data_IF_569584575959
#
_entry.id   IF_569584575959
#
_cell.length_a   1.000
_cell.length_b   1.000
_cell.length_c   1.000
_cell.angle_alpha   90.00
_cell.angle_beta   90.00
_cell.angle_gamma   90.00
#
_symmetry.space_group_name_H-M   'P 1'
#
loop_
_entity.id
_entity.type
_entity.pdbx_description
1 polymer ?
#
# COMPACT_ATOMS: atom_id res chain seq x y z
N UNK A 1 -5.75 2.91 31.55
CA UNK A 1 -7.05 3.02 31.28
C UNK A 1 -7.59 3.87 32.04
N UNK A 2 -7.57 5.46 31.59
CA UNK A 2 -8.31 6.25 31.88
C UNK A 2 -9.44 6.31 31.18
N UNK A 3 -10.99 6.31 31.88
CA UNK A 3 -12.09 6.82 31.30
C UNK A 3 -11.70 8.85 30.47
N UNK A 4 -11.68 8.63 29.17
CA UNK A 4 -11.27 9.69 28.68
C UNK A 4 -12.03 10.38 28.48
N UNK A 5 -13.01 12.07 28.64
CA UNK A 5 -14.10 12.62 28.79
C UNK A 5 -14.24 12.63 27.50
N UNK A 6 -14.45 12.09 26.34
CA UNK A 6 -14.12 12.13 25.35
C UNK A 6 -13.63 12.41 24.18
N UNK A 7 -12.27 13.42 25.13
CA UNK A 7 -11.40 14.46 24.18
C UNK A 7 -9.60 13.61 24.78
N UNK A 8 -8.92 14.38 23.86
CA UNK A 8 -7.75 13.41 24.64
C UNK A 8 -6.70 15.28 23.80
N UNK A 9 -5.16 15.49 24.33
CA UNK A 9 -4.36 16.28 23.98
C UNK A 9 -3.75 16.05 22.74
N UNK A 10 -3.60 16.61 21.52
CA UNK A 10 -3.22 16.68 20.28
C UNK A 10 -1.82 16.12 20.57
N UNK A 11 -1.49 15.19 19.40
CA UNK A 11 0.56 15.25 19.68
C UNK A 11 0.73 16.33 18.27
N UNK A 12 -0.33 15.91 17.70
CA UNK A 12 -0.22 16.70 16.31
C UNK A 12 1.15 17.80 15.76
N UNK A 13 0.75 18.97 17.02
CA UNK A 13 1.62 20.14 16.96
C UNK A 13 2.99 19.86 17.30
N UNK A 14 3.49 18.58 17.82
CA UNK A 14 4.70 18.30 18.32
C UNK A 14 5.22 17.50 17.12
N UNK A 15 4.39 16.02 16.54
CA UNK A 15 4.79 14.99 15.96
C UNK A 15 4.03 15.48 14.49
N UNK A 16 4.29 15.61 13.52
CA UNK A 16 3.14 16.33 12.50
C UNK A 16 2.90 14.94 12.20
N UNK A 17 3.32 13.70 12.09
CA UNK A 17 3.13 12.36 11.36
C UNK A 17 2.02 11.70 12.45
N UNK A 18 1.85 12.22 13.46
CA UNK A 18 0.44 11.52 14.06
C UNK A 18 -1.11 12.32 13.62
N UNK A 19 -1.56 13.71 12.73
CA UNK A 19 -2.12 13.93 12.18
C UNK A 19 -3.18 12.89 12.17
N UNK A 20 -2.69 11.97 10.89
CA UNK A 20 -3.35 11.34 10.38
C UNK A 20 -4.41 10.11 11.26
N UNK A 21 -3.35 9.79 12.14
CA UNK A 21 -3.81 8.85 13.37
C UNK A 21 -5.21 9.33 14.18
N UNK A 22 -4.60 10.80 14.86
CA UNK A 22 -5.33 11.46 15.63
C UNK A 22 -6.70 11.96 14.73
N UNK A 23 -6.88 11.80 13.27
CA UNK A 23 -8.21 11.81 12.93
C UNK A 23 -8.91 10.91 12.70
N UNK A 24 -8.21 9.91 12.24
CA UNK A 24 -9.00 8.48 12.65
C UNK A 24 -9.00 8.21 13.68
N UNK A 25 -8.93 8.01 14.69
CA UNK A 25 -9.55 8.06 16.14
C UNK A 25 -10.44 9.15 16.62
N UNK A 26 -10.67 10.27 15.80
CA UNK A 26 -11.58 10.94 15.62
C UNK A 26 -12.87 10.61 15.38
N UNK A 27 -12.53 10.14 13.79
CA UNK A 27 -13.27 9.11 12.36
C UNK A 27 -13.93 8.20 13.33
N UNK A 28 -13.23 7.17 13.73
CA UNK A 28 -13.78 5.72 13.93
C UNK A 28 -14.32 5.53 15.42
N UNK A 29 -14.09 6.54 16.29
CA UNK A 29 -14.16 6.76 17.90
C UNK A 29 -15.30 7.61 18.71
N UNK A 30 -15.17 8.84 17.62
CA UNK A 30 -15.70 9.52 18.08
C UNK A 30 -15.04 10.54 19.03
N UNK A 31 -13.71 10.73 19.64
CA UNK A 31 -13.05 11.10 20.33
C UNK A 31 -12.40 12.62 20.25
N UNK A 32 -12.43 13.38 20.70
CA UNK A 32 -12.12 14.95 20.19
C UNK A 32 -10.19 15.58 20.60
N UNK A 33 -9.52 15.46 19.18
CA UNK A 33 -8.49 15.27 19.71
C UNK A 33 -7.89 17.23 19.87
N UNK A 34 -7.72 17.77 21.45
CA UNK A 34 -7.59 18.62 21.49
C UNK A 34 -6.34 19.89 21.40
N UNK A 35 -6.83 20.56 20.36
CA UNK A 35 -5.19 21.58 19.26
C UNK A 35 -4.90 20.72 18.65
N UNK A 36 -5.56 19.88 17.78
CA UNK A 36 -5.37 19.59 16.35
C UNK A 36 -5.28 20.45 15.58
N UNK A 37 -3.92 20.75 14.82
CA UNK A 37 -4.00 22.08 13.90
C UNK A 37 -5.21 21.44 12.59
N UNK A 38 -5.37 20.69 11.99
CA UNK A 38 -6.82 20.22 10.81
C UNK A 38 -7.61 18.68 11.73
N UNK A 39 -8.39 18.96 12.33
CA UNK A 39 -9.48 18.30 12.75
C UNK A 39 -10.38 18.10 11.59
N UNK A 40 -10.13 18.08 10.21
CA UNK A 40 -10.97 17.74 9.02
C UNK A 40 -11.23 16.01 9.33
N UNK A 41 -12.50 15.26 8.96
CA UNK A 41 -12.60 14.04 8.75
C UNK A 41 -11.37 13.59 7.70
N UNK A 42 -11.15 12.39 7.60
CA UNK A 42 -9.99 11.78 7.09
C UNK A 42 -10.38 10.27 6.72
N UNK A 43 -11.17 9.29 7.55
CA UNK A 43 -11.45 8.17 6.86
C UNK A 43 -12.83 7.79 6.34
N UNK A 44 -13.68 8.50 7.03
CA UNK A 44 -15.50 9.06 6.94
C UNK A 44 -16.04 9.95 5.50
N UNK A 45 -15.87 9.22 4.89
CA UNK A 45 -16.32 10.14 3.77
C UNK A 45 -17.41 10.58 4.46
N UNK A 46 -17.73 11.92 3.31
CA UNK A 46 -19.00 13.10 3.25
C UNK A 46 -20.15 12.66 3.71
N UNK A 47 -20.78 11.17 2.66
CA UNK A 47 -21.75 10.82 2.30
C UNK A 47 -22.10 9.90 3.68
N UNK A 48 -20.89 9.83 4.83
CA UNK A 48 -21.42 9.21 6.08
C UNK A 48 -21.67 9.50 7.04
N UNK A 49 -22.62 9.04 8.06
CA UNK A 49 -23.64 9.23 8.97
C UNK A 49 -23.14 10.07 10.60
N UNK A 50 -23.61 10.89 10.30
CA UNK A 50 -23.40 12.22 11.43
C UNK A 50 -22.96 11.44 12.60
N UNK A 51 -22.19 11.55 13.25
CA UNK A 51 -22.45 11.14 14.97
C UNK A 51 -22.41 9.44 14.85
N UNK A 52 -21.91 8.68 13.70
CA UNK A 52 -21.90 7.29 13.84
C UNK A 52 -20.29 7.46 13.70
N UNK A 53 -19.60 6.48 14.67
CA UNK A 53 -18.22 6.19 15.07
C UNK A 53 -18.07 4.30 14.66
N UNK A 54 -17.89 3.90 13.92
CA UNK A 54 -18.32 2.59 13.26
C UNK A 54 -16.90 1.61 14.57
N UNK A 55 -15.98 1.87 15.08
CA UNK A 55 -14.85 1.34 16.31
C UNK A 55 -15.43 1.30 17.49
N UNK A 56 -16.68 2.14 18.17
CA UNK A 56 -17.19 1.96 19.04
C UNK A 56 -17.69 0.32 19.72
N UNK A 57 -17.77 0.41 20.82
CA UNK A 57 -17.46 -1.15 21.21
C UNK A 57 -19.76 -1.94 20.75
N UNK A 58 -20.19 -0.47 21.34
CA UNK A 58 -21.55 -1.07 20.95
C UNK A 58 -22.07 -0.76 19.66
N UNK A 59 -21.31 -0.34 18.35
CA UNK A 59 -21.81 -0.43 16.96
C UNK A 59 -21.75 -1.67 16.81
N UNK A 60 -22.69 -3.08 15.94
CA UNK A 60 -22.44 -3.72 15.24
C UNK A 60 -21.96 -3.72 14.03
N UNK A 61 -21.77 -4.71 13.38
CA UNK A 61 -21.72 -5.10 11.78
C UNK A 61 -22.65 -5.13 11.09
N UNK A 62 -24.28 -4.91 11.55
CA UNK A 62 -25.67 -5.28 10.96
C UNK A 62 -26.32 -4.06 11.63
N UNK A 63 -26.05 -3.03 12.07
CA UNK A 63 -26.53 -1.51 12.80
C UNK A 63 -26.51 -0.64 11.48
N UNK A 64 -28.13 -0.79 11.38
CA UNK A 64 -28.52 0.08 10.26
C UNK A 64 -28.61 1.42 10.30
N UNK A 65 -27.38 1.97 10.00
CA UNK A 65 -27.01 3.31 10.15
C UNK A 65 -28.28 4.35 9.36
N UNK A 66 -28.84 5.14 9.91
CA UNK A 66 -29.95 6.36 9.22
C UNK A 66 -28.81 7.21 8.50
N UNK A 67 -29.44 7.44 7.01
CA UNK A 67 -28.36 8.47 6.34
C UNK A 67 -29.20 9.85 7.07
N UNK A 68 -28.17 10.61 7.48
CA UNK A 68 -28.11 12.04 7.14
C UNK A 68 -26.85 12.50 6.34
N UNK A 69 -26.80 12.37 5.11
CA UNK A 69 -26.02 12.85 4.17
C UNK A 69 -25.75 14.35 4.62
N UNK A 70 -24.38 14.13 4.90
CA UNK A 70 -23.24 15.49 4.79
C UNK A 70 -22.99 15.24 3.31
N UNK A 71 -23.14 17.22 2.82
CA UNK A 71 -22.47 17.32 1.77
C UNK A 71 -21.94 18.09 1.95
N UNK A 72 -20.38 18.15 1.19
CA UNK A 72 -18.94 18.14 1.01
C UNK A 72 -19.48 19.66 0.14
N UNK A 73 -18.87 20.83 0.04
CA UNK A 73 -18.68 21.48 -0.83
C UNK A 73 -17.52 21.61 -1.06
N UNK A 74 -17.59 22.03 -2.53
CA UNK A 74 -16.01 22.11 -3.18
C UNK A 74 -15.69 23.31 -3.75
N UNK A 75 -14.62 23.80 -3.59
CA UNK A 75 -14.05 25.35 -4.02
C UNK A 75 -14.44 24.92 -5.36
N UNK A 76 -15.45 26.05 -5.74
CA UNK A 76 -15.69 26.44 -7.55
C UNK A 76 -14.86 27.52 -8.30
N UNK A 77 -14.26 27.38 -8.68
CA UNK A 77 -13.20 28.57 -9.82
C UNK A 77 -14.23 28.83 -10.47
N UNK A 78 -14.64 30.44 -10.39
CA UNK A 78 -15.01 31.17 -12.06
C UNK A 78 -14.67 31.75 -12.60
N UNK A 79 -14.50 31.47 -13.65
CA UNK A 79 -13.62 32.08 -14.73
C UNK A 79 -14.13 32.01 -15.92
N UNK A 80 -13.51 32.82 -17.10
CA UNK A 80 -13.78 32.47 -18.85
C UNK A 80 -13.27 31.10 -19.39
N UNK A 81 -13.80 29.93 -19.64
CA UNK A 81 -12.83 28.93 -19.80
C UNK A 81 -12.74 28.06 -18.91
N UNK A 82 -12.96 28.30 -17.43
CA UNK A 82 -12.67 27.16 -15.96
C UNK A 82 -14.06 26.41 -16.53
N UNK A 83 -13.37 25.24 -16.26
CA UNK A 83 -14.11 23.56 -15.96
C UNK A 83 -13.47 22.66 -15.33
N UNK A 84 -14.38 22.16 -14.68
CA UNK A 84 -14.15 21.11 -13.39
C UNK A 84 -14.25 19.69 -13.84
N UNK A 85 -13.15 18.69 -13.87
CA UNK A 85 -13.07 17.68 -13.85
C UNK A 85 -12.58 16.67 -12.59
N UNK A 86 -13.92 16.00 -12.27
CA UNK A 86 -13.98 14.99 -11.28
C UNK A 86 -13.71 13.81 -11.64
N UNK A 87 -12.13 13.10 -10.82
CA UNK A 87 -11.46 11.88 -11.25
C UNK A 87 -11.83 10.88 -9.74
N UNK A 88 -12.65 9.70 -9.91
CA UNK A 88 -12.90 8.82 -8.75
C UNK A 88 -14.36 9.31 -8.14
N UNK A 89 -14.52 8.30 -6.76
CA UNK A 89 -13.54 8.05 -6.25
C UNK A 89 -12.96 6.52 -6.31
N UNK A 90 -13.84 5.83 -7.41
CA UNK A 90 -13.86 4.49 -7.90
C UNK A 90 -12.86 4.62 -9.14
N UNK A 91 -11.75 3.94 -8.99
CA UNK A 91 -10.42 3.85 -10.44
C UNK A 91 -10.42 2.50 -11.04
N UNK A 92 -10.01 2.81 -11.87
CA UNK A 92 -9.64 0.86 -12.98
C UNK A 92 -8.04 0.79 -12.43
N UNK A 93 -7.89 -0.48 -12.45
CA UNK A 93 -6.45 -1.09 -11.27
C UNK A 93 -6.46 -1.20 -9.71
N UNK A 94 -5.02 -1.11 -9.33
CA UNK A 94 -5.53 -1.08 -8.53
C UNK A 94 -4.68 -0.27 -7.12
N UNK A 95 -5.64 0.35 -6.79
CA UNK A 95 -5.56 2.03 -7.40
C UNK A 95 -6.71 2.35 -5.52
N UNK A 96 -6.46 2.40 -4.66
CA UNK A 96 -6.88 2.68 -3.61
C UNK A 96 -7.82 3.93 -3.92
N UNK A 97 -9.36 3.72 -3.25
CA UNK A 97 -10.74 4.68 -3.62
C UNK A 97 -9.91 6.12 -3.51
N UNK A 98 -10.40 7.37 -3.65
CA UNK A 98 -9.63 8.54 -4.05
C UNK A 98 -10.41 9.46 -5.04
N UNK A 99 -11.11 10.24 -4.44
CA UNK A 99 -11.64 11.64 -5.14
C UNK A 99 -10.41 12.67 -5.23
N UNK A 100 -9.95 13.24 -7.10
CA UNK A 100 -9.28 14.11 -7.32
C UNK A 100 -10.18 15.59 -8.45
N UNK A 101 -10.48 16.26 -7.59
CA UNK A 101 -10.96 17.52 -8.40
C UNK A 101 -10.00 18.68 -8.96
N UNK A 102 -10.57 18.51 -9.94
CA UNK A 102 -9.00 19.33 -11.20
C UNK A 102 -10.45 20.96 -11.39
N UNK A 103 -9.54 21.87 -11.12
CA UNK A 103 -10.42 22.88 -11.95
C UNK A 103 -9.08 23.41 -12.75
N UNK A 104 -9.74 23.58 -14.07
CA UNK A 104 -8.83 23.57 -15.04
C UNK A 104 -9.35 24.24 -15.72
N UNK A 105 -8.19 25.37 -16.53
CA UNK A 105 -8.41 26.12 -17.77
C UNK A 105 -7.59 25.87 -19.30
N UNK A 106 -7.96 25.24 -20.14
CA UNK A 106 -7.45 24.45 -20.93
C UNK A 106 -6.45 23.12 -20.54
N UNK A 107 -5.21 23.19 -20.64
CA UNK A 107 -4.62 22.06 -19.89
C UNK A 107 -3.69 22.41 -18.80
N UNK A 108 -4.36 23.81 -18.32
CA UNK A 108 -3.77 24.26 -17.24
C UNK A 108 -4.78 23.87 -16.00
N UNK A 109 -4.11 23.06 -14.44
CA UNK A 109 -4.61 23.22 -13.18
C UNK A 109 -4.72 24.31 -12.57
N UNK A 110 -5.59 24.58 -12.28
CA UNK A 110 -5.72 25.85 -11.59
C UNK A 110 -5.84 26.00 -9.89
N UNK A 111 -6.34 24.35 -9.60
CA UNK A 111 -7.09 24.22 -8.62
C UNK A 111 -7.17 22.72 -8.41
N UNK A 112 -6.80 21.84 -7.45
CA UNK A 112 -6.63 20.76 -7.08
C UNK A 112 -7.14 20.42 -5.85
N UNK A 113 -8.42 19.61 -5.81
CA UNK A 113 -9.20 19.51 -4.19
C UNK A 113 -8.87 17.80 -4.38
N UNK A 114 -8.04 16.85 -3.09
CA UNK A 114 -8.15 15.85 -2.70
C UNK A 114 -8.79 15.26 -2.04
N UNK A 115 -9.49 14.16 -1.90
CA UNK A 115 -10.51 13.88 -0.88
C UNK A 115 -10.06 11.83 -0.95
N UNK A 116 -9.42 11.50 0.21
CA UNK A 116 -8.66 10.35 0.52
C UNK A 116 -9.85 8.74 1.04
N UNK A 117 -11.41 9.60 1.63
CA UNK A 117 -11.60 8.92 2.90
C UNK A 117 -12.58 8.14 2.05
N UNK A 118 -11.71 7.06 1.06
CA UNK A 118 -13.44 6.17 0.91
C UNK A 118 -12.94 4.65 0.83
N UNK A 119 -11.88 4.45 1.84
CA UNK A 119 -10.80 3.12 1.69
C UNK A 119 -11.67 2.60 2.90
N UNK A 120 -12.66 2.84 3.77
CA UNK A 120 -13.18 2.33 5.05
C UNK A 120 -14.14 1.17 4.97
N UNK A 121 -13.74 -0.14 5.16
CA UNK A 121 -14.41 -0.82 4.55
C UNK A 121 -15.15 -2.03 5.93
N UNK A 122 -14.74 -1.67 6.97
CA UNK A 122 -15.57 -2.34 8.02
C UNK A 122 -14.43 -3.73 8.40
N UNK A 123 -13.74 -3.60 8.06
CA UNK A 123 -12.17 -4.73 8.10
C UNK A 123 -12.01 -5.27 9.80
N UNK A 124 -11.75 -3.88 10.51
CA UNK A 124 -11.61 -3.80 11.70
C UNK A 124 -12.73 -4.44 13.13
N UNK A 125 -13.82 -3.66 12.27
CA UNK A 125 -15.48 -3.93 12.78
C UNK A 125 -15.55 -5.67 13.04
N UNK A 126 -15.33 -6.31 11.72
CA UNK A 126 -15.43 -7.32 11.21
C UNK A 126 -14.53 -8.77 11.93
N UNK A 127 -13.74 -7.71 12.44
CA UNK A 127 -12.19 -8.79 12.99
C UNK A 127 -12.50 -8.98 14.70
N UNK A 128 -13.23 -7.97 15.28
CA UNK A 128 -13.17 -8.11 16.81
C UNK A 128 -14.13 -9.36 17.02
N UNK A 129 -13.85 -10.08 18.07
CA UNK A 129 -14.47 -12.12 18.32
C UNK A 129 -14.17 -12.41 17.08
N UNK A 130 -13.75 -12.42 15.88
CA UNK A 130 -13.56 -13.34 14.42
C UNK A 130 -12.85 -15.03 15.16
N UNK A 131 -12.98 -16.00 15.04
CA UNK A 131 -12.16 -17.03 14.93
C UNK A 131 -10.76 -17.11 14.58
N UNK A 132 -9.58 -17.22 14.97
CA UNK A 132 -8.12 -16.88 14.06
C UNK A 132 -8.20 -17.17 12.84
N UNK A 133 -8.44 -18.48 12.84
CA UNK A 133 -8.11 -19.18 11.04
C UNK A 133 -9.44 -18.13 10.31
N UNK A 134 -10.31 -17.21 10.88
CA UNK A 134 -11.55 -16.68 10.00
C UNK A 134 -10.76 -15.43 10.15
N UNK A 135 -10.06 -14.79 10.80
CA UNK A 135 -9.33 -13.39 11.12
C UNK A 135 -8.31 -13.51 10.09
N UNK A 136 -7.22 -14.90 10.13
CA UNK A 136 -6.48 -14.84 9.21
C UNK A 136 -7.40 -14.47 7.66
N UNK A 137 -7.79 -15.45 7.61
CA UNK A 137 -8.74 -14.72 5.77
C UNK A 137 -8.82 -14.03 5.38
N UNK A 138 -9.35 -12.77 6.74
CA UNK A 138 -10.14 -11.36 6.55
C UNK A 138 -8.62 -10.80 6.30
N UNK A 139 -7.53 -10.78 6.85
CA UNK A 139 -6.32 -10.10 6.46
C UNK A 139 -5.97 -10.27 5.32
N UNK A 140 -5.89 -10.71 4.84
CA UNK A 140 -5.56 -11.39 3.45
C UNK A 140 -6.63 -10.20 2.15
N UNK A 141 -7.37 -9.79 2.56
CA UNK A 141 -8.78 -8.74 1.78
C UNK A 141 -7.98 -7.86 2.37
N UNK A 142 -7.34 -7.04 3.21
CA UNK A 142 -6.84 -5.41 3.35
C UNK A 142 -6.76 -5.21 2.42
N UNK A 143 -5.94 -5.64 1.49
CA UNK A 143 -5.44 -5.40 0.30
C UNK A 143 -5.05 -6.48 -0.30
N UNK A 144 -5.71 -6.56 -1.65
CA UNK A 144 -5.64 -7.78 -2.23
C UNK A 144 -4.58 -8.07 -3.05
N UNK A 145 -3.75 -7.05 -3.29
CA UNK A 145 -2.20 -7.29 -3.65
C UNK A 145 -1.28 -8.04 -2.66
N UNK A 146 -1.36 -7.29 -1.47
CA UNK A 146 -0.88 -7.94 -0.15
C UNK A 146 -0.78 -8.52 1.02
N UNK A 147 -1.74 -10.06 0.31
CA UNK A 147 -2.23 -10.95 0.84
C UNK A 147 -1.31 -11.32 1.90
N UNK A 148 0.08 -12.02 1.36
CA UNK A 148 1.14 -12.04 2.04
C UNK A 148 1.39 -11.71 3.46
N UNK A 149 1.68 -10.03 3.03
CA UNK A 149 2.27 -9.07 3.94
C UNK A 149 1.06 -9.25 5.54
N UNK A 150 0.17 -8.51 5.23
CA UNK A 150 -1.33 -9.03 5.60
C UNK A 150 -1.19 -9.60 6.63
N UNK A 151 -1.38 -11.12 6.06
CA UNK A 151 -1.09 -12.38 7.02
C UNK A 151 -0.37 -12.80 7.75
N UNK A 152 1.18 -12.52 7.31
CA UNK A 152 2.12 -12.28 7.70
C UNK A 152 2.18 -11.70 9.24
N UNK A 153 1.76 -10.22 9.26
CA UNK A 153 2.18 -9.27 10.33
C UNK A 153 0.81 -9.86 11.71
N UNK A 154 -0.40 -10.68 11.01
CA UNK A 154 -1.87 -10.86 11.85
C UNK A 154 -0.83 -12.33 12.22
N UNK A 155 -0.31 -13.12 11.47
CA UNK A 155 0.60 -14.39 12.57
C UNK A 155 1.64 -14.20 13.12
N UNK A 156 2.17 -13.13 13.46
CA UNK A 156 3.50 -12.84 14.06
C UNK A 156 2.34 -12.45 15.25
N UNK A 157 2.18 -10.92 15.07
CA UNK A 157 1.22 -10.83 16.24
C UNK A 157 0.40 -12.22 17.18
N UNK A 158 -0.15 -13.03 16.42
CA UNK A 158 -0.90 -13.69 16.95
C UNK A 158 -0.16 -14.88 17.43
N UNK A 159 1.42 -15.49 17.00
CA UNK A 159 2.13 -16.00 17.89
C UNK A 159 3.55 -15.47 18.34
N UNK A 160 3.14 -14.00 18.81
CA UNK A 160 3.96 -13.62 19.99
C UNK A 160 4.32 -14.60 21.22
N UNK A 161 5.77 -14.98 21.23
CA UNK A 161 6.23 -16.26 22.11
C UNK A 161 5.85 -17.36 22.06
N UNK A 162 5.54 -17.95 20.27
CA UNK A 162 5.84 -19.22 19.79
C UNK A 162 6.31 -19.30 18.60
N UNK A 163 7.59 -20.37 19.11
CA UNK A 163 8.57 -21.04 18.11
C UNK A 163 7.64 -21.44 16.89
N UNK A 164 8.04 -20.75 15.53
CA UNK A 164 7.67 -21.08 14.34
C UNK A 164 9.09 -22.13 14.01
N UNK A 165 8.74 -23.34 13.32
CA UNK A 165 9.75 -23.80 12.60
C UNK A 165 10.68 -23.63 11.45
N UNK A 166 11.71 -23.35 11.61
CA UNK A 166 13.32 -22.70 10.98
C UNK A 166 12.51 -23.07 9.20
N UNK A 167 11.81 -24.22 8.55
CA UNK A 167 11.41 -24.08 7.24
C UNK A 167 10.44 -23.38 7.04
N UNK A 168 9.02 -23.24 7.70
CA UNK A 168 8.47 -22.42 7.65
C UNK A 168 8.72 -20.92 7.72
N UNK A 169 9.92 -20.61 8.34
CA UNK A 169 9.91 -18.81 8.62
C UNK A 169 10.76 -18.54 6.91
N UNK A 170 11.48 -19.41 6.54
CA UNK A 170 11.91 -19.36 5.08
C UNK A 170 11.16 -19.78 4.04
N UNK A 171 9.72 -20.47 4.27
CA UNK A 171 8.93 -20.62 3.11
C UNK A 171 7.70 -19.02 3.12
N UNK A 172 8.09 -18.78 4.61
CA UNK A 172 7.26 -17.51 4.64
C UNK A 172 8.11 -16.19 3.92
N UNK A 173 9.05 -16.13 4.17
CA UNK A 173 10.18 -15.14 3.54
C UNK A 173 9.75 -15.47 1.36
N UNK A 174 10.23 -16.66 0.88
CA UNK A 174 9.74 -16.54 -0.50
C UNK A 174 8.39 -16.37 -0.37
N UNK A 175 7.33 -17.12 0.01
CA UNK A 175 6.44 -15.94 -0.37
C UNK A 175 6.24 -14.64 -0.32
N UNK A 176 6.87 -13.58 0.68
CA UNK A 176 6.49 -12.57 0.98
C UNK A 176 7.87 -11.57 -0.37
N UNK A 177 8.49 -12.50 -0.45
CA UNK A 177 9.68 -12.17 -1.96
C UNK A 177 8.74 -11.87 -3.12
N UNK A 178 8.40 -13.23 -3.19
CA UNK A 178 6.93 -13.23 -4.21
C UNK A 178 6.04 -12.04 -4.49
N UNK A 179 5.55 -11.99 -3.41
CA UNK A 179 4.54 -11.00 -3.38
C UNK A 179 4.94 -9.68 -3.85
N UNK A 180 6.48 -9.18 -3.41
CA UNK A 180 7.02 -7.60 -3.56
C UNK A 180 7.56 -8.11 -5.28
N UNK A 181 8.13 -8.74 -5.56
CA UNK A 181 8.07 -9.12 -7.22
C UNK A 181 6.83 -8.86 -7.89
N UNK A 182 6.03 -9.55 -7.70
CA UNK A 182 4.78 -9.12 -8.58
C UNK A 182 3.90 -8.17 -8.33
N UNK A 183 4.49 -6.91 -7.26
CA UNK A 183 3.90 -5.82 -6.91
C UNK A 183 4.24 -4.87 -7.85
N UNK A 184 5.61 -4.76 -7.73
CA UNK A 184 6.73 -4.02 -8.17
C UNK A 184 6.38 -4.31 -9.94
N UNK A 185 6.68 -5.17 -10.48
CA UNK A 185 6.04 -5.70 -11.77
C UNK A 185 5.02 -5.20 -12.19
N UNK A 186 3.82 -4.96 -11.45
CA UNK A 186 2.26 -4.34 -11.60
C UNK A 186 2.25 -2.81 -11.38
N UNK A 187 3.38 -1.87 -10.38
CA UNK A 187 3.56 -0.94 -10.39
C UNK A 187 4.35 -0.30 -11.42
N UNK A 188 5.77 -1.02 -11.77
CA UNK A 188 6.20 -0.20 -13.32
C UNK A 188 5.50 -0.43 -14.34
N UNK A 189 5.01 -1.42 -14.81
CA UNK A 189 4.40 -1.50 -15.62
C UNK A 189 3.31 -1.00 -15.78
N UNK A 190 2.45 -0.32 -14.61
CA UNK A 190 1.54 0.77 -14.39
C UNK A 190 2.32 2.45 -14.88
N UNK A 191 3.26 2.69 -14.27
CA UNK A 191 4.03 3.79 -14.72
C UNK A 191 4.63 3.65 -16.20
N UNK A 192 4.84 2.66 -16.38
CA UNK A 192 4.86 2.61 -18.05
C UNK A 192 3.88 2.77 -19.09
N UNK A 193 2.35 2.68 -18.71
CA UNK A 193 1.65 2.67 -19.28
C UNK A 193 0.30 3.97 -19.34
N UNK A 194 0.74 4.66 -18.02
CA UNK A 194 0.71 5.66 -17.33
C UNK A 194 1.23 6.97 -17.86
N UNK A 195 2.44 6.50 -18.56
CA UNK A 195 3.38 7.28 -19.48
C UNK A 195 2.76 7.38 -21.48
N UNK A 196 2.01 6.59 -21.57
CA UNK A 196 1.65 6.68 -22.52
C UNK A 196 2.98 5.20 -23.20
N UNK A 197 3.60 4.50 -22.79
CA UNK A 197 4.29 3.66 -23.10
C UNK A 197 3.97 2.30 -23.58
N UNK A 198 3.20 1.87 -23.91
CA UNK A 198 2.54 0.73 -24.07
C UNK A 198 3.07 -0.92 -24.24
N UNK A 199 4.01 -0.81 -25.24
CA UNK A 199 4.90 -1.96 -25.33
C UNK A 199 5.23 -2.09 -23.87
N UNK A 200 6.50 -1.49 -23.24
CA UNK A 200 7.45 -2.02 -22.20
C UNK A 200 6.20 -2.41 -20.68
N UNK A 201 4.63 -1.14 -21.20
CA UNK A 201 3.80 -2.01 -20.13
C UNK A 201 3.54 -3.85 -20.61
N UNK A 202 2.81 -3.70 -21.48
CA UNK A 202 2.28 -4.87 -21.96
C UNK A 202 3.77 -6.15 -21.84
N UNK A 203 4.94 -6.07 -21.94
CA UNK A 203 6.12 -7.03 -21.67
C UNK A 203 6.23 -7.25 -20.46
N UNK A 204 6.20 -5.92 -19.20
CA UNK A 204 5.96 -6.09 -18.08
C UNK A 204 4.99 -6.83 -17.11
N UNK A 205 3.81 -6.70 -17.71
CA UNK A 205 2.44 -6.99 -17.49
C UNK A 205 2.56 -8.53 -17.54
N UNK A 206 3.39 -9.05 -19.03
CA UNK A 206 3.62 -10.76 -19.12
C UNK A 206 4.03 -11.28 -18.06
N UNK A 207 5.27 -10.82 -17.82
CA UNK A 207 6.24 -11.27 -16.93
C UNK A 207 5.50 -11.09 -15.49
N UNK A 208 4.24 -10.45 -15.34
CA UNK A 208 3.74 -10.38 -13.81
C UNK A 208 2.72 -11.58 -13.71
N UNK A 209 2.47 -11.67 -15.08
CA UNK A 209 1.42 -12.50 -15.33
C UNK A 209 1.83 -13.91 -15.27
N UNK A 210 3.72 -14.38 -15.19
CA UNK A 210 4.60 -15.52 -15.37
C UNK A 210 4.19 -15.84 -13.82
N UNK A 211 4.56 -14.48 -12.86
CA UNK A 211 5.05 -14.72 -11.58
C UNK A 211 3.83 -15.18 -10.70
N UNK A 212 2.45 -14.94 -11.31
CA UNK A 212 0.64 -14.80 -10.38
C UNK A 212 0.90 -16.66 -11.14
N UNK A 213 1.46 -17.06 -12.37
CA UNK A 213 1.26 -18.47 -12.59
C UNK A 213 2.04 -19.45 -11.63
N UNK A 214 2.97 -18.97 -11.50
CA UNK A 214 4.08 -19.58 -10.58
C UNK A 214 3.43 -19.88 -9.38
N UNK A 215 2.96 -18.73 -8.85
CA UNK A 215 2.34 -18.44 -7.75
C UNK A 215 1.24 -19.32 -7.07
N UNK A 216 0.44 -19.64 -8.76
CA UNK A 216 -0.90 -20.33 -9.00
C UNK A 216 -0.40 -21.96 -8.80
N UNK A 217 0.48 -22.45 -9.25
CA UNK A 217 1.32 -24.17 -9.12
C UNK A 217 1.51 -24.42 -7.30
N UNK A 218 2.83 -22.82 -7.28
CA UNK A 218 3.50 -24.16 -5.75
C UNK A 218 2.32 -23.34 -4.52
N UNK A 219 1.07 -22.49 -4.70
CA UNK A 219 0.08 -22.51 -3.38
C UNK A 219 -1.32 -22.79 -3.82
N UNK A 220 -1.61 -22.46 -5.36
CA UNK A 220 -3.25 -23.09 -5.58
C UNK A 220 -3.61 -21.61 -5.72
N UNK A 221 -2.98 -21.14 -5.66
CA UNK A 221 -3.38 -19.13 -5.96
C UNK A 221 -2.73 -18.38 -6.41
N UNK A 222 -3.08 -17.20 -7.65
CA UNK A 222 -2.46 -16.49 -7.98
C UNK A 222 -1.76 -15.50 -7.06
N UNK A 223 -2.43 -14.98 -6.15
CA UNK A 223 -2.10 -13.81 -5.35
C UNK A 223 -1.37 -14.76 -3.72
N UNK A 224 -1.15 -15.69 -3.54
CA UNK A 224 -0.51 -16.46 -2.67
C UNK A 224 -1.87 -16.83 -1.58
N UNK A 225 -2.71 -16.23 -1.57
CA UNK A 225 -4.01 -16.71 -0.50
C UNK A 225 -3.83 -17.98 0.08
N UNK A 226 -4.18 -17.75 1.28
CA UNK A 226 -3.91 -18.80 2.38
C UNK A 226 -2.91 -19.69 2.55
N UNK A 227 -1.96 -19.23 1.66
CA UNK A 227 -0.49 -19.99 2.10
C UNK A 227 0.16 -19.69 3.64
N UNK A 228 0.15 -18.46 3.95
CA UNK A 228 0.37 -18.40 5.34
C UNK A 228 -0.61 -19.00 6.00
N UNK A 229 -0.22 -19.51 7.35
CA UNK A 229 -1.07 -19.79 8.47
C UNK A 229 -0.10 -20.07 9.62
N UNK A 230 -1.13 -20.05 10.53
CA UNK A 230 -1.06 -20.29 12.09
C UNK A 230 -0.14 -21.01 12.39
N UNK A 231 1.19 -20.94 12.82
CA UNK A 231 2.14 -21.68 13.35
C UNK A 231 3.04 -22.26 11.89
N UNK A 232 2.72 -21.58 10.91
CA UNK A 232 3.79 -21.95 9.66
C UNK A 232 3.46 -21.42 8.24
N UNK A 233 3.12 -22.51 6.98
CA UNK A 233 2.17 -22.27 5.82
C UNK A 233 1.61 -23.77 5.85
N UNK A 234 0.48 -23.40 4.58
CA UNK A 234 -0.26 -24.24 4.44
C UNK A 234 0.60 -25.73 3.76
N UNK A 235 1.54 -25.49 2.80
CA UNK A 235 2.21 -26.43 2.46
C UNK A 235 3.64 -25.88 2.48
N UNK A 236 4.57 -26.93 2.59
CA UNK A 236 6.09 -26.62 2.70
C UNK A 236 6.40 -27.08 1.21
N UNK A 237 7.46 -26.25 0.31
CA UNK A 237 8.10 -25.86 -0.95
C UNK A 237 8.50 -27.20 -1.27
N UNK A 238 8.52 -28.07 -2.22
CA UNK A 238 9.22 -29.11 -2.86
C UNK A 238 10.77 -28.54 -3.00
N UNK A 239 11.66 -29.54 -2.91
CA UNK A 239 12.74 -28.95 -4.06
C UNK A 239 12.46 -28.63 -5.36
N UNK A 240 11.54 -28.91 -6.08
CA UNK A 240 11.08 -29.21 -7.34
C UNK A 240 9.97 -27.77 -7.34
N UNK A 241 9.44 -27.14 -6.21
CA UNK A 241 9.03 -25.60 -6.33
C UNK A 241 9.99 -24.63 -6.10
N UNK A 242 11.22 -25.19 -5.47
CA UNK A 242 12.09 -24.38 -5.40
C UNK A 242 12.74 -24.21 -6.78
N UNK A 243 13.34 -25.28 -7.16
CA UNK A 243 13.94 -24.70 -8.83
C UNK A 243 12.65 -24.25 -9.31
N UNK A 244 11.64 -24.20 -9.57
CA UNK A 244 10.45 -23.56 -10.71
C UNK A 244 10.43 -22.41 -9.98
N UNK A 245 10.30 -22.09 -8.51
CA UNK A 245 10.71 -20.65 -8.20
C UNK A 245 12.14 -19.73 -8.82
N UNK A 246 13.37 -20.20 -8.76
CA UNK A 246 14.46 -19.76 -9.00
C UNK A 246 14.73 -19.89 -10.34
N UNK A 247 13.81 -20.70 -11.34
CA UNK A 247 14.30 -20.70 -13.14
C UNK A 247 13.26 -19.73 -13.50
N UNK A 248 12.11 -19.23 -12.63
CA UNK A 248 11.39 -18.56 -13.00
C UNK A 248 11.76 -17.09 -12.63
N UNK A 249 12.21 -16.75 -11.24
CA UNK A 249 12.71 -15.66 -11.16
C UNK A 249 14.07 -15.36 -12.11
N UNK A 250 14.71 -15.54 -12.23
CA UNK A 250 16.13 -15.80 -13.11
C UNK A 250 15.54 -14.86 -14.30
N UNK A 251 14.67 -15.61 -15.07
CA UNK A 251 14.33 -15.18 -16.18
C UNK A 251 13.41 -14.11 -16.37
N UNK A 252 12.26 -13.97 -15.22
CA UNK A 252 11.69 -12.82 -14.91
C UNK A 252 12.64 -11.55 -15.02
N UNK A 253 13.81 -11.81 -13.98
CA UNK A 253 14.78 -10.79 -13.77
C UNK A 253 15.63 -10.37 -15.10
N UNK A 254 16.21 -11.08 -15.55
CA UNK A 254 16.54 -11.11 -17.73
C UNK A 254 15.66 -10.34 -18.21
N UNK A 255 14.19 -10.56 -18.24
CA UNK A 255 13.32 -10.20 -18.87
C UNK A 255 13.39 -8.59 -18.67
N UNK A 256 12.89 -8.28 -17.28
CA UNK A 256 12.04 -7.00 -16.91
C UNK A 256 13.64 -5.87 -17.32
N UNK A 257 14.66 -6.30 -17.19
CA UNK A 257 16.02 -5.35 -17.14
C UNK A 257 15.78 -4.75 -18.57
N UNK A 258 15.46 -5.93 -19.75
CA UNK A 258 15.50 -5.10 -21.22
C UNK A 258 14.60 -4.56 -20.97
N UNK A 259 13.40 -4.73 -20.16
CA UNK A 259 11.90 -3.92 -20.40
C UNK A 259 12.73 -2.24 -20.12
N UNK A 260 12.99 -2.51 -18.70
CA UNK A 260 13.70 -1.28 -18.22
C UNK A 260 14.59 -0.35 -18.40
N UNK A 261 15.97 -1.06 -19.69
CA UNK A 261 16.44 -0.30 -20.43
C UNK A 261 16.02 0.01 -21.61
N UNK A 262 14.96 -0.20 -22.21
CA UNK A 262 14.13 0.49 -23.22
C UNK A 262 13.57 1.84 -22.42
N UNK A 263 12.82 1.70 -21.33
CA UNK A 263 12.28 2.77 -20.68
C UNK A 263 13.48 3.68 -21.32
N UNK A 264 14.29 3.20 -20.50
CA UNK A 264 15.71 4.64 -19.80
C UNK A 264 16.31 4.97 -20.96
N UNK A 265 15.85 4.35 -22.22
CA UNK A 265 16.16 5.22 -23.23
C UNK A 265 15.56 5.77 -24.45
N UNK A 266 14.16 5.44 -23.59
CA UNK A 266 13.24 6.62 -24.74
C UNK A 266 13.03 8.12 -23.56
N UNK A 267 13.86 9.33 -24.28
CA UNK A 267 13.98 10.16 -24.20
C UNK A 267 12.43 11.14 -23.48
N UNK A 268 11.08 10.40 -24.51
CA UNK A 268 9.81 10.85 -24.07
C UNK A 268 9.10 10.45 -22.64
N UNK A 269 9.48 9.26 -22.41
CA UNK A 269 9.56 8.37 -21.12
C UNK A 269 10.40 9.37 -19.80
N UNK A 270 11.24 9.16 -20.37
CA UNK A 270 12.42 9.79 -19.40
C UNK A 270 11.73 11.38 -19.08
N UNK A 271 11.59 12.18 -19.75
CA UNK A 271 10.67 13.37 -19.69
C UNK A 271 9.78 13.63 -18.49
N UNK A 272 8.74 12.30 -18.71
CA UNK A 272 7.50 12.61 -17.76
C UNK A 272 7.95 12.00 -16.53
N UNK A 273 9.15 11.02 -15.87
CA UNK A 273 9.20 10.55 -14.49
C UNK A 273 10.83 11.15 -14.15
N UNK A 274 11.47 11.91 -14.65
CA UNK A 274 12.76 12.88 -14.24
C UNK A 274 12.00 13.77 -13.86
N UNK A 275 12.06 14.33 -12.40
CA UNK A 275 11.86 15.70 -11.85
C UNK A 275 10.61 15.82 -11.40
N UNK A 276 9.49 14.68 -12.26
CA UNK A 276 8.23 14.64 -11.85
C UNK A 276 7.68 13.96 -10.20
N UNK A 277 7.03 15.26 -9.64
CA UNK A 277 6.31 14.79 -8.33
C UNK A 277 7.17 14.61 -6.98
N UNK A 278 8.40 15.34 -7.07
CA UNK A 278 9.48 15.22 -6.24
C UNK A 278 9.16 15.39 -4.54
N UNK A 279 9.24 14.42 -4.20
CA UNK A 279 9.33 14.44 -2.61
C UNK A 279 10.49 14.35 -2.05
N UNK A 280 10.91 15.73 -1.30
CA UNK A 280 11.83 16.08 -0.82
C UNK A 280 12.09 15.44 0.79
N UNK A 281 13.59 15.12 0.83
CA UNK A 281 14.25 14.17 1.91
C UNK A 281 13.45 14.90 3.69
N UNK A 282 13.34 16.22 3.35
CA UNK A 282 12.96 16.51 4.39
C UNK A 282 11.58 16.29 4.84
N UNK A 283 10.31 16.64 3.82
CA UNK A 283 9.39 16.28 3.29
C UNK A 283 9.30 14.56 4.08
N UNK A 284 9.40 13.88 3.73
CA UNK A 284 9.50 12.53 3.53
C UNK A 284 9.81 12.06 4.98
N UNK A 285 11.02 12.57 5.88
CA UNK A 285 11.04 12.49 6.96
C UNK A 285 10.11 13.22 7.78
N UNK A 286 9.54 14.52 7.37
CA UNK A 286 8.59 14.54 8.49
C UNK A 286 7.07 14.09 8.31
N UNK A 287 7.13 13.35 7.30
CA UNK A 287 5.60 12.56 7.22
C UNK A 287 6.15 11.05 7.60
N UNK A 288 7.22 10.59 7.78
CA UNK A 288 7.33 9.37 7.95
C UNK A 288 7.16 8.88 6.95
N UNK A 289 7.60 9.13 5.63
CA UNK A 289 7.28 7.97 4.29
C UNK A 289 8.23 6.93 4.31
N UNK A 290 7.25 5.86 4.40
CA UNK A 290 8.24 4.33 4.37
C UNK A 290 8.19 3.85 2.84
N UNK A 291 8.63 2.43 2.50
CA UNK A 291 8.73 1.18 1.54
C UNK A 291 9.43 2.58 0.59
N UNK A 292 9.15 2.34 -1.11
CA UNK A 292 9.56 2.24 -1.86
C UNK A 292 10.14 4.24 -2.39
N UNK A 293 8.72 5.13 -1.90
CA UNK A 293 8.66 6.19 -1.89
C UNK A 293 9.86 6.99 -0.56
N UNK A 294 9.76 6.39 0.47
CA UNK A 294 10.80 6.70 1.32
C UNK A 294 11.94 6.29 0.66
N UNK A 295 12.43 5.55 0.79
CA UNK A 295 13.89 5.13 -0.11
C UNK A 295 13.97 5.89 -1.39
N UNK A 296 12.84 6.10 -2.04
CA UNK A 296 13.70 6.57 -3.54
C UNK A 296 13.67 8.73 -2.79
N UNK A 297 13.49 8.55 -1.66
CA UNK A 297 13.58 10.07 -0.86
C UNK A 297 14.56 10.08 0.34
N UNK A 298 15.32 9.45 0.42
CA UNK A 298 16.26 9.32 0.91
C UNK A 298 16.34 8.51 2.57
N UNK A 299 14.77 8.30 2.86
CA UNK A 299 14.73 7.38 3.82
C UNK A 299 15.01 5.84 3.86
N UNK A 300 16.77 5.64 4.65
CA UNK A 300 17.06 4.28 4.31
C UNK A 300 16.67 3.64 5.60
N UNK A 301 15.18 3.29 5.57
CA UNK A 301 13.73 2.42 6.19
C UNK A 301 13.62 0.82 5.35
N UNK A 302 14.06 0.04 6.43
CA UNK A 302 13.52 -1.35 5.80
C UNK A 302 13.12 -2.48 7.26
N UNK A 303 12.09 -2.86 6.75
CA UNK A 303 11.43 -3.63 8.25
C UNK A 303 12.55 -4.75 8.50
N UNK A 304 12.91 -5.40 6.73
CA UNK A 304 13.26 -6.52 7.13
C UNK A 304 14.88 -6.65 7.54
N UNK A 305 15.32 -5.66 7.55
CA UNK A 305 16.92 -5.38 8.23
C UNK A 305 16.74 -4.56 9.30
N UNK A 306 15.70 -3.56 9.73
CA UNK A 306 15.71 -2.63 10.85
C UNK A 306 14.85 -3.73 11.97
N UNK A 307 14.21 -3.82 11.74
CA UNK A 307 12.78 -5.21 12.45
C UNK A 307 12.88 -6.62 12.07
N UNK A 308 13.92 -7.43 11.59
CA UNK A 308 14.09 -8.46 11.07
C UNK A 308 13.45 -9.37 12.07
N UNK A 309 12.16 -9.82 10.62
CA UNK A 309 11.17 -10.82 11.06
C UNK A 309 11.54 -12.31 10.63
N UNK A 310 10.81 -13.57 11.00
CA UNK A 310 10.84 -15.07 10.42
C UNK A 310 12.57 -15.20 9.86
N UNK A 311 13.31 -15.18 8.89
CA UNK A 311 14.52 -16.09 8.48
C UNK A 311 15.05 -14.60 7.81
N UNK A 312 14.40 -13.21 8.34
CA UNK A 312 15.66 -12.15 7.43
C UNK A 312 16.52 -11.99 8.29
N UNK A 313 16.96 -12.05 9.51
CA UNK A 313 17.89 -12.04 10.23
C UNK A 313 19.21 -12.72 10.10
N UNK A 314 19.43 -13.91 8.61
CA UNK A 314 19.81 -14.43 8.41
C UNK A 314 20.11 -14.81 6.99
N UNK A 315 19.52 -13.70 6.07
CA UNK A 315 19.33 -12.96 4.84
C UNK A 315 20.29 -11.97 4.60
N UNK A 316 21.29 -12.04 3.61
CA UNK A 316 21.77 -10.57 3.08
C UNK A 316 21.53 -10.27 1.66
N UNK A 317 20.95 -9.39 1.91
CA UNK A 317 20.36 -8.20 0.94
C UNK A 317 20.73 -7.04 1.25
N UNK A 318 20.67 -5.98 0.17
CA UNK A 318 20.99 -4.38 -0.04
C UNK A 318 19.54 -3.80 -0.17
N UNK A 319 19.19 -2.79 0.80
CA UNK A 319 18.04 -1.51 0.49
C UNK A 319 18.80 -0.75 -0.44
N UNK A 320 18.17 -1.05 -1.84
CA UNK A 320 18.27 0.05 -2.61
C UNK A 320 17.88 2.37 -2.14
N UNK A 321 18.70 2.60 -1.71
CA UNK A 321 18.55 4.13 -1.42
C UNK A 321 18.55 5.19 -2.50
N UNK A 322 17.97 6.37 -2.78
CA UNK A 322 18.11 7.26 -4.17
C UNK A 322 17.50 8.28 -3.26
N UNK A 323 17.65 9.67 -3.51
CA UNK A 323 17.80 10.94 -3.19
C UNK A 323 16.83 11.85 -3.87
N UNK A 324 16.77 11.67 -5.21
CA UNK A 324 15.97 12.29 -6.07
C UNK A 324 14.76 12.47 -5.09
N UNK A 325 14.23 11.56 -5.08
CA UNK A 325 12.41 11.84 -4.81
C UNK A 325 11.65 11.89 -5.63
N UNK A 326 11.97 11.51 -7.06
CA UNK A 326 10.85 11.98 -8.00
C UNK A 326 10.22 10.50 -8.33
N UNK A 327 9.84 10.06 -9.35
CA UNK A 327 8.74 9.13 -9.99
C UNK A 327 9.94 8.10 -10.81
N UNK A 328 11.28 8.57 -11.18
CA UNK A 328 12.22 7.79 -11.71
C UNK A 328 12.85 7.17 -10.83
N UNK A 329 12.93 7.89 -9.63
CA UNK A 329 13.62 7.09 -8.40
C UNK A 329 12.83 6.06 -7.93
N UNK A 330 11.75 6.57 -7.42
CA UNK A 330 11.11 5.27 -7.37
C UNK A 330 10.60 4.26 -8.18
N UNK A 331 10.73 4.36 -9.24
CA UNK A 331 10.77 2.97 -10.15
C UNK A 331 12.29 2.74 -10.26
N UNK A 332 13.35 3.19 -9.81
CA UNK A 332 14.67 2.72 -9.85
C UNK A 332 14.71 2.01 -8.36
N UNK A 333 14.22 2.00 -7.32
CA UNK A 333 13.49 1.55 -5.66
C UNK A 333 13.22 -0.34 -6.08
N UNK A 334 11.96 0.35 -6.66
CA UNK A 334 11.61 -1.07 -7.62
C UNK A 334 12.33 -2.32 -7.99
N UNK A 335 13.13 -1.40 -8.94
CA UNK A 335 13.65 -2.39 -10.18
C UNK A 335 14.57 -3.29 -9.18
N UNK A 336 15.30 -2.35 -8.49
CA UNK A 336 16.41 -2.75 -7.50
C UNK A 336 16.27 -3.99 -6.64
N UNK A 337 14.77 -3.65 -6.16
CA UNK A 337 13.74 -4.97 -5.06
C UNK A 337 13.73 -5.86 -5.45
N UNK A 338 13.69 -5.79 -6.80
CA UNK A 338 13.39 -6.71 -7.85
C UNK A 338 14.52 -7.54 -7.69
N UNK A 339 15.48 -7.09 -8.25
CA UNK A 339 17.03 -7.69 -8.16
C UNK A 339 17.02 -8.61 -7.05
N UNK A 340 17.37 -7.83 -6.08
CA UNK A 340 17.40 -8.28 -4.27
C UNK A 340 16.40 -8.95 -4.29
N UNK A 341 15.27 -8.99 -4.50
CA UNK A 341 14.11 -10.40 -4.32
C UNK A 341 14.76 -11.65 -5.11
N UNK A 342 15.53 -11.71 -5.72
CA UNK A 342 15.72 -13.00 -6.83
C UNK A 342 16.60 -13.42 -6.37
#
# INVERSE_FOLDING_TARGET
SGETDGSFTSLTPQIYHANWYEREVMDMFGLVATGHPDPRPLVLHDGWYKGSHPLRKHIGCDDGLAPERRRYEFNVLKGDGVFEVPVGPVHAGVIEPGHFRFSAAGESILNLEVRLGYVHRGVEKCLEGAPPGRALRMTERISGDNGVAHSLAFCQAYEAGHDVPPRAQYARCILAELERVYNHLGDIAGLALDTAFAVPAADIYALREVMLGLNARITGHRMLWGAVTLGGTRDLLSEADVDDVQGTLMKVGNELRTSVERMRSSPSFMDRVDTTGIVEEKVARDLRVVGPIGRASGQDLDVRRDHPYEAYSKLNFRVPLFREGDVSARMNVRVQEVDESI
#
